data_IF_069150058366
#
_entry.id   IF_069150058366
#
_cell.length_a   1.000
_cell.length_b   1.000
_cell.length_c   1.000
_cell.angle_alpha   90.00
_cell.angle_beta   90.00
_cell.angle_gamma   90.00
#
_symmetry.space_group_name_H-M   'P 1'
#
loop_
_entity.id
_entity.type
_entity.pdbx_description
1 polymer ?
#
# COMPACT_ATOMS: atom_id res chain seq x y z
N UNK A 1 -14.82 -6.72 -22.01
CA UNK A 1 -13.88 -6.81 -20.77
C UNK A 1 -12.47 -7.12 -20.50
N UNK A 2 -11.90 -7.53 -21.84
CA UNK A 2 -10.46 -8.09 -22.01
C UNK A 2 -9.44 -7.18 -20.95
N UNK A 3 -10.23 -5.51 -20.80
CA UNK A 3 -8.95 -5.07 -19.84
C UNK A 3 -9.04 -4.66 -17.99
N UNK A 4 -10.05 -5.93 -17.77
CA UNK A 4 -10.91 -6.22 -16.24
C UNK A 4 -8.97 -6.52 -16.10
N UNK A 5 -9.01 -8.12 -16.20
CA UNK A 5 -7.75 -8.32 -15.55
C UNK A 5 -6.37 -7.64 -15.68
N UNK A 6 -6.45 -6.79 -16.66
CA UNK A 6 -4.74 -5.69 -16.53
C UNK A 6 -5.39 -4.82 -15.23
N UNK A 7 -6.00 -4.48 -15.12
CA UNK A 7 -6.87 -3.18 -14.08
C UNK A 7 -6.39 -4.24 -12.89
N UNK A 8 -7.10 -5.11 -12.84
CA UNK A 8 -6.39 -6.10 -11.22
C UNK A 8 -5.22 -6.19 -11.00
N UNK A 9 -4.83 -6.78 -11.97
CA UNK A 9 -3.12 -7.00 -12.05
C UNK A 9 -3.13 -5.90 -11.49
N UNK A 10 -2.68 -4.46 -12.21
CA UNK A 10 -2.00 -3.16 -12.09
C UNK A 10 -2.40 -2.89 -10.34
N UNK A 11 -4.16 -3.13 -10.07
CA UNK A 11 -4.20 -2.44 -8.75
C UNK A 11 -3.36 -3.28 -7.60
N UNK A 12 -3.02 -4.62 -7.93
CA UNK A 12 -2.22 -5.32 -7.12
C UNK A 12 -0.76 -5.26 -7.16
N UNK A 13 -0.62 -4.10 -8.12
CA UNK A 13 1.23 -4.00 -8.26
C UNK A 13 1.72 -5.12 -8.81
N UNK A 14 0.73 -6.69 -9.41
CA UNK A 14 1.82 -7.58 -10.12
C UNK A 14 2.40 -7.00 -11.30
N UNK A 15 3.74 -6.93 -11.69
CA UNK A 15 4.31 -6.66 -12.79
C UNK A 15 5.34 -8.06 -13.53
N UNK A 16 4.34 -9.29 -12.89
CA UNK A 16 4.99 -10.46 -13.84
C UNK A 16 4.54 -11.29 -14.18
N UNK A 17 4.81 -11.95 -15.45
CA UNK A 17 4.01 -12.90 -15.94
C UNK A 17 2.51 -13.00 -16.80
N UNK A 18 1.50 -13.54 -16.42
CA UNK A 18 0.59 -13.52 -17.54
C UNK A 18 -0.53 -11.22 -17.34
N UNK A 19 0.65 -10.53 -16.83
CA UNK A 19 0.47 -9.10 -17.04
C UNK A 19 0.44 -8.67 -18.24
N UNK A 20 1.38 -9.24 -18.91
CA UNK A 20 2.24 -8.57 -19.83
C UNK A 20 1.27 -9.08 -21.19
N UNK A 21 0.28 -10.02 -20.98
CA UNK A 21 -0.78 -10.60 -22.14
C UNK A 21 -1.78 -9.66 -21.78
N UNK A 22 -2.30 -9.62 -20.52
CA UNK A 22 -3.45 -8.79 -20.18
C UNK A 22 -3.25 -7.17 -20.84
N UNK A 23 -2.14 -7.02 -20.76
CA UNK A 23 -1.68 -5.18 -21.25
C UNK A 23 -1.98 -5.20 -22.45
N UNK A 24 -1.38 -6.37 -23.47
CA UNK A 24 -1.39 -6.51 -24.81
C UNK A 24 -3.13 -6.82 -25.34
N UNK A 25 -4.13 -7.59 -25.05
CA UNK A 25 -5.55 -7.63 -25.00
C UNK A 25 -6.16 -6.14 -24.74
N UNK A 26 -5.70 -5.85 -23.22
CA UNK A 26 -6.05 -3.82 -22.99
C UNK A 26 -5.89 -3.33 -24.35
N UNK A 27 -4.85 -2.81 -24.87
CA UNK A 27 -4.15 -2.21 -25.85
C UNK A 27 -4.64 -2.79 -27.01
N UNK A 28 -5.76 -3.42 -27.48
CA UNK A 28 -6.13 -3.94 -28.47
C UNK A 28 -7.69 -3.08 -28.20
N UNK A 29 -7.92 -2.45 -27.83
CA UNK A 29 -9.29 -2.07 -27.29
C UNK A 29 -8.93 -0.24 -27.05
N UNK A 30 -7.81 0.16 -27.16
CA UNK A 30 -7.23 1.59 -26.86
C UNK A 30 -7.07 2.09 -25.98
N UNK A 31 -6.78 0.67 -24.95
CA UNK A 31 -6.08 1.21 -23.42
C UNK A 31 -4.47 1.01 -23.18
N UNK A 32 -4.11 2.60 -22.86
CA UNK A 32 -2.70 2.70 -22.51
C UNK A 32 -2.83 1.74 -20.73
N UNK A 33 -1.31 1.46 -20.39
CA UNK A 33 -0.89 0.80 -19.13
C UNK A 33 -1.26 1.94 -18.23
N UNK A 34 -0.86 3.39 -18.30
CA UNK A 34 -0.72 4.51 -17.44
C UNK A 34 -2.44 4.87 -17.17
N UNK A 35 -3.14 4.64 -18.50
CA UNK A 35 -5.12 4.82 -18.31
C UNK A 35 -5.61 3.63 -17.30
N UNK A 36 -4.54 2.38 -17.66
CA UNK A 36 -5.04 1.07 -16.84
C UNK A 36 -5.12 1.60 -15.39
N UNK A 37 -3.85 1.90 -15.26
CA UNK A 37 -3.30 2.01 -13.87
C UNK A 37 -4.30 3.11 -13.62
N UNK A 38 -4.37 4.66 -13.78
CA UNK A 38 -5.40 5.34 -13.24
C UNK A 38 -6.52 4.46 -13.15
N UNK A 39 -7.42 3.71 -13.85
CA UNK A 39 -8.51 3.20 -13.26
C UNK A 39 -8.56 2.55 -11.88
N UNK A 40 -7.26 1.47 -12.05
CA UNK A 40 -6.75 0.72 -11.01
C UNK A 40 -7.23 1.75 -9.52
N UNK A 41 -5.97 2.79 -9.49
CA UNK A 41 -6.04 3.63 -8.27
C UNK A 41 -7.50 4.02 -7.85
N UNK A 42 -8.62 4.57 -9.18
CA UNK A 42 -10.14 5.01 -8.99
C UNK A 42 -10.69 3.67 -8.76
N UNK A 43 -10.94 3.01 -8.81
CA UNK A 43 -11.75 1.34 -8.19
C UNK A 43 -11.35 1.50 -7.17
N UNK A 44 -10.30 1.19 -6.38
CA UNK A 44 -9.87 1.53 -4.86
C UNK A 44 -9.72 2.50 -4.25
N UNK A 45 -10.27 4.06 -4.92
CA UNK A 45 -10.58 4.86 -3.98
C UNK A 45 -11.80 5.07 -3.82
N UNK A 46 -12.76 4.74 -4.79
CA UNK A 46 -14.04 4.73 -4.74
C UNK A 46 -14.76 3.21 -3.63
N UNK A 47 -14.32 2.13 -3.89
CA UNK A 47 -14.16 1.02 -3.78
C UNK A 47 -14.02 1.64 -1.75
N UNK A 48 -13.38 2.07 -1.40
CA UNK A 48 -13.55 3.06 0.33
C UNK A 48 -14.27 3.50 0.44
N UNK A 49 -15.39 4.10 -0.22
CA UNK A 49 -16.98 5.03 0.20
C UNK A 49 -17.79 4.05 -0.22
N UNK A 50 -17.71 3.27 -1.36
CA UNK A 50 -19.20 2.48 -1.89
C UNK A 50 -19.63 1.60 -0.62
N UNK A 51 -18.90 0.74 0.36
CA UNK A 51 -19.40 0.66 1.16
C UNK A 51 -20.46 1.47 2.11
N UNK A 52 -20.34 2.36 2.50
CA UNK A 52 -21.23 3.53 2.94
C UNK A 52 -22.34 3.90 1.69
N UNK A 53 -22.37 3.52 0.87
CA UNK A 53 -23.58 4.11 -0.79
C UNK A 53 -23.52 2.77 -1.33
N UNK A 54 -25.14 3.12 -2.26
CA UNK A 54 -25.57 1.62 -2.98
C UNK A 54 -25.13 2.56 -4.46
N UNK A 55 -23.66 2.51 -4.99
CA UNK A 55 -23.16 2.88 -5.93
C UNK A 55 -22.71 1.90 -6.88
N UNK A 56 -24.13 0.93 -7.13
CA UNK A 56 -24.73 0.01 -8.25
C UNK A 56 -24.46 1.38 -9.84
N UNK A 57 -23.75 0.89 -10.81
CA UNK A 57 -23.92 1.46 -11.70
C UNK A 57 -22.63 2.34 -12.11
N UNK A 58 -21.66 2.86 -10.67
CA UNK A 58 -20.34 3.90 -10.74
C UNK A 58 -19.67 2.97 -11.23
N UNK A 59 -18.94 1.42 -11.07
CA UNK A 59 -18.14 0.90 -10.59
C UNK A 59 -18.31 0.36 -12.29
N UNK A 60 -19.45 0.16 -12.72
CA UNK A 60 -19.69 -0.52 -14.28
C UNK A 60 -19.04 0.81 -15.17
N UNK A 61 -19.20 1.99 -14.71
CA UNK A 61 -18.72 3.40 -15.45
C UNK A 61 -17.06 3.03 -15.25
N UNK A 62 -16.56 3.18 -14.35
CA UNK A 62 -15.37 3.70 -13.62
C UNK A 62 -14.53 2.50 -14.41
N UNK A 63 -15.15 1.07 -15.13
CA UNK A 63 -14.40 0.09 -15.23
C UNK A 63 -14.52 0.31 -17.14
N UNK A 64 -14.97 1.21 -17.54
CA UNK A 64 -15.50 1.03 -18.89
C UNK A 64 -16.15 -0.01 -19.08
N UNK A 65 -16.94 -0.35 -18.50
CA UNK A 65 -17.97 -1.51 -18.88
C UNK A 65 -18.90 -1.03 -19.80
N UNK A 66 -19.50 0.41 -19.63
CA UNK A 66 -21.23 0.96 -20.05
C UNK A 66 -21.09 1.78 -21.45
N UNK A 67 -20.17 2.94 -21.20
CA UNK A 67 -20.29 4.36 -21.43
C UNK A 67 -18.85 5.10 -21.50
N UNK A 68 -17.88 4.90 -22.56
CA UNK A 68 -16.68 5.16 -22.64
C UNK A 68 -16.72 6.92 -22.56
N UNK A 69 -18.15 7.79 -23.07
CA UNK A 69 -17.56 9.01 -22.83
C UNK A 69 -17.85 9.64 -21.04
N UNK A 70 -18.77 8.79 -20.73
CA UNK A 70 -19.37 9.13 -19.47
C UNK A 70 -17.51 8.51 -18.51
N UNK A 71 -17.06 7.88 -18.75
CA UNK A 71 -15.87 6.95 -18.10
C UNK A 71 -15.06 7.82 -18.54
N UNK A 72 -14.45 8.40 -19.65
CA UNK A 72 -13.31 9.60 -19.50
C UNK A 72 -13.66 10.58 -18.19
N UNK A 73 -14.36 11.17 -18.20
CA UNK A 73 -15.36 12.31 -17.45
C UNK A 73 -15.22 11.90 -16.06
N UNK A 74 -15.20 10.68 -15.35
CA UNK A 74 -15.49 9.98 -14.47
C UNK A 74 -14.16 9.66 -14.11
N UNK A 75 -12.72 9.15 -14.78
CA UNK A 75 -11.81 8.68 -14.14
C UNK A 75 -11.16 10.37 -13.84
N UNK A 76 -11.32 11.39 -15.26
CA UNK A 76 -10.52 12.37 -14.80
C UNK A 76 -11.40 13.43 -13.65
N UNK A 77 -12.48 12.94 -12.98
CA UNK A 77 -12.79 13.47 -11.78
C UNK A 77 -12.40 13.01 -10.76
N UNK A 78 -12.09 11.75 -10.73
CA UNK A 78 -11.88 10.85 -9.46
C UNK A 78 -10.25 10.72 -8.88
N UNK A 79 -9.95 10.94 -10.37
CA UNK A 79 -8.22 10.50 -10.11
C UNK A 79 -7.32 12.17 -9.95
N UNK A 80 -8.56 13.32 -10.08
CA UNK A 80 -8.07 14.90 -9.69
C UNK A 80 -8.34 14.33 -7.78
N UNK A 81 -9.13 14.53 -7.76
CA UNK A 81 -9.72 13.91 -5.60
C UNK A 81 -8.55 12.95 -5.09
N UNK A 82 -8.46 12.28 -5.57
CA UNK A 82 -7.32 11.04 -5.38
C UNK A 82 -5.98 11.36 -4.94
N UNK A 83 -5.72 12.29 -6.08
CA UNK A 83 -4.30 12.76 -5.84
C UNK A 83 -3.90 14.05 -4.77
N UNK A 84 -5.59 15.02 -5.01
CA UNK A 84 -5.16 16.06 -3.72
C UNK A 84 -5.60 15.45 -2.49
N UNK A 85 -6.08 14.05 -2.39
CA UNK A 85 -6.35 13.40 -0.80
C UNK A 85 -4.89 12.65 -0.47
N UNK A 86 -4.04 12.21 -1.24
CA UNK A 86 -2.86 11.69 -1.39
C UNK A 86 -1.99 12.95 -0.73
N UNK A 87 -1.70 14.04 -1.62
CA UNK A 87 -0.94 14.82 -1.74
C UNK A 87 -1.01 15.49 0.44
N UNK A 88 -2.53 15.75 0.67
CA UNK A 88 -2.77 16.38 1.93
C UNK A 88 -2.25 15.09 2.76
N UNK A 89 -2.54 14.40 2.75
CA UNK A 89 -2.21 13.00 3.73
C UNK A 89 -0.37 13.37 3.89
N UNK A 90 0.16 12.84 2.78
CA UNK A 90 1.35 13.05 2.41
C UNK A 90 2.36 14.08 3.00
N UNK A 91 1.55 15.46 2.88
CA UNK A 91 2.13 16.86 3.42
C UNK A 91 2.01 16.73 5.04
N UNK A 92 0.86 15.80 5.25
CA UNK A 92 0.70 15.88 7.13
C UNK A 92 1.71 14.46 7.53
N UNK A 93 2.07 13.41 6.77
CA UNK A 93 2.90 12.22 7.09
C UNK A 93 4.16 12.68 7.21
N UNK A 94 4.55 13.30 5.89
CA UNK A 94 5.92 12.88 5.46
C UNK A 94 7.23 13.71 6.96
N UNK A 95 6.68 14.74 7.13
CA UNK A 95 7.49 15.51 8.55
C UNK A 95 7.67 14.95 9.59
N UNK A 96 6.61 13.88 9.64
CA UNK A 96 6.83 13.31 11.06
C UNK A 96 7.24 11.60 11.43
N UNK A 97 8.02 11.37 10.15
CA UNK A 97 8.50 10.30 9.81
C UNK A 97 10.01 10.30 10.92
N UNK A 98 10.33 9.32 11.61
CA UNK A 98 10.97 8.93 12.17
C UNK A 98 11.96 8.11 12.13
N UNK A 99 13.14 8.74 11.49
CA UNK A 99 14.28 7.69 10.55
C UNK A 99 15.58 7.44 11.35
N UNK A 100 16.20 6.37 11.21
CA UNK A 100 16.87 5.47 11.61
C UNK A 100 18.11 5.03 10.19
N UNK A 101 18.70 5.62 10.43
CA UNK A 101 19.46 4.42 9.71
C UNK A 101 21.02 3.75 10.06
N UNK A 102 21.19 2.45 10.17
CA UNK A 102 21.27 1.50 10.17
C UNK A 102 22.76 0.90 10.35
N UNK A 103 23.76 0.73 11.05
CA UNK A 103 25.17 0.76 10.20
C UNK A 103 25.24 -0.37 9.66
N UNK A 104 24.55 -1.46 9.66
CA UNK A 104 24.19 -2.27 8.68
C UNK A 104 23.68 -1.83 7.24
N UNK A 105 23.12 -0.43 7.12
CA UNK A 105 23.13 0.03 6.09
C UNK A 105 21.64 0.22 5.54
N UNK A 106 20.59 -0.17 6.33
CA UNK A 106 19.50 -0.45 6.14
C UNK A 106 18.78 0.55 6.38
N UNK A 107 18.01 1.70 5.70
CA UNK A 107 17.11 2.76 6.16
C UNK A 107 16.05 2.52 6.44
N UNK A 108 15.47 2.82 7.94
CA UNK A 108 14.14 2.38 8.65
C UNK A 108 13.62 4.11 8.90
N UNK A 109 12.01 3.58 8.78
CA UNK A 109 11.36 4.50 9.04
C UNK A 109 9.92 4.29 9.29
N UNK A 110 9.55 5.18 10.56
CA UNK A 110 8.30 4.67 11.41
C UNK A 110 7.15 6.09 11.60
N UNK A 111 6.35 5.84 10.81
CA UNK A 111 5.35 6.47 11.33
C UNK A 111 3.90 6.54 12.13
N UNK A 112 3.93 6.93 12.89
CA UNK A 112 2.35 6.39 13.90
C UNK A 112 1.14 7.30 12.37
N UNK A 113 0.74 6.22 11.74
CA UNK A 113 -0.56 6.30 10.81
C UNK A 113 -2.11 6.17 11.64
N UNK A 114 -2.19 5.57 12.33
CA UNK A 114 -3.78 6.02 13.15
C UNK A 114 -3.33 7.48 13.81
N UNK A 115 -2.71 8.17 13.74
CA UNK A 115 -2.87 10.24 14.07
C UNK A 115 -2.00 10.45 12.50
N UNK A 116 -1.90 10.13 11.91
CA UNK A 116 -2.05 11.31 10.30
C UNK A 116 -2.48 10.34 9.22
N UNK A 117 -3.76 9.41 9.69
CA UNK A 117 -4.42 8.74 8.58
C UNK A 117 -6.25 8.61 9.30
N UNK A 118 -6.57 9.42 9.12
CA UNK A 118 -7.97 9.26 9.79
C UNK A 118 -8.61 8.10 9.68
N UNK A 119 -9.30 6.83 10.20
CA UNK A 119 -10.13 5.87 9.78
C UNK A 119 -11.30 6.36 9.24
N UNK A 120 -11.97 5.36 8.75
CA UNK A 120 -12.57 5.75 7.25
C UNK A 120 -12.53 7.18 6.68
N UNK A 121 -11.35 7.53 6.55
CA UNK A 121 -11.30 8.40 5.19
C UNK A 121 -9.94 7.60 4.06
N UNK A 122 -10.23 8.70 3.00
CA UNK A 122 -9.38 7.84 2.02
C UNK A 122 -7.89 9.07 2.28
N UNK A 123 -6.52 8.23 1.81
CA UNK A 123 -6.31 7.34 2.09
C UNK A 123 -6.13 6.42 3.71
N UNK A 124 -6.69 5.33 3.46
CA UNK A 124 -6.31 4.08 4.82
C UNK A 124 -5.04 3.91 5.48
N UNK A 125 -5.05 4.01 6.74
CA UNK A 125 -3.98 3.54 7.67
C UNK A 125 -2.89 2.97 7.00
N UNK A 126 -3.38 1.70 6.10
CA UNK A 126 -1.95 0.87 5.70
C UNK A 126 -1.63 1.66 4.50
N UNK A 127 -2.59 1.91 3.66
CA UNK A 127 -2.25 2.87 2.18
C UNK A 127 -1.26 4.22 2.15
N UNK A 128 -1.83 4.52 3.35
CA UNK A 128 -1.16 5.83 3.85
C UNK A 128 0.85 5.38 4.34
N UNK A 129 0.84 4.73 4.37
CA UNK A 129 2.30 3.57 5.05
C UNK A 129 2.88 3.24 3.20
N UNK A 130 2.16 3.27 2.68
CA UNK A 130 2.74 2.91 1.43
C UNK A 130 3.17 3.89 0.40
N UNK A 131 2.38 4.89 0.34
CA UNK A 131 2.48 6.16 0.22
C UNK A 131 4.00 6.66 0.60
N UNK A 132 4.30 6.32 2.01
CA UNK A 132 5.08 7.38 2.59
C UNK A 132 6.46 6.89 2.17
N UNK A 133 6.46 5.29 2.15
CA UNK A 133 7.37 4.00 1.75
C UNK A 133 7.90 4.66 0.62
N UNK A 134 7.24 4.79 -0.48
CA UNK A 134 7.03 5.60 -2.47
C UNK A 134 7.37 6.68 -2.14
N UNK A 135 7.17 7.85 -1.60
CA UNK A 135 7.65 8.88 -1.20
C UNK A 135 9.81 8.76 -0.97
N UNK A 136 9.90 7.64 0.40
CA UNK A 136 10.90 7.67 0.74
C UNK A 136 11.97 6.93 -0.31
N UNK A 137 11.64 6.00 -1.06
CA UNK A 137 12.11 5.51 -2.12
C UNK A 137 12.30 6.01 -3.00
N UNK A 138 11.05 6.70 -3.57
CA UNK A 138 11.63 7.98 -4.55
C UNK A 138 12.51 9.17 -4.50
N UNK A 139 13.02 9.47 -3.06
CA UNK A 139 14.07 10.14 -2.33
C UNK A 139 15.42 9.46 -2.38
N UNK A 140 15.61 8.28 -2.00
CA UNK A 140 16.67 7.57 -1.60
C UNK A 140 16.91 6.94 -2.91
N UNK A 141 16.32 6.26 -3.76
CA UNK A 141 16.72 5.12 -4.83
C UNK A 141 16.00 3.86 -4.16
N UNK A 142 15.57 2.95 -5.48
CA UNK A 142 15.16 1.89 -5.14
C UNK A 142 16.00 0.79 -5.06
N UNK A 143 17.37 0.77 -4.95
CA UNK A 143 18.55 0.06 -5.09
C UNK A 143 18.62 0.12 -3.09
N UNK A 144 17.93 0.70 -2.82
CA UNK A 144 18.63 1.34 -1.38
C UNK A 144 17.68 0.07 -0.17
N UNK A 145 18.23 -0.30 0.68
CA UNK A 145 17.50 -1.25 1.44
C UNK A 145 16.98 -0.27 2.49
N UNK A 146 15.47 0.07 2.56
CA UNK A 146 14.53 0.61 2.82
C UNK A 146 13.38 -0.31 3.55
N UNK A 147 13.18 0.25 4.80
CA UNK A 147 11.89 -0.64 5.38
C UNK A 147 10.90 0.45 5.86
N UNK A 148 9.93 0.54 6.01
CA UNK A 148 9.04 1.78 6.76
C UNK A 148 7.59 0.80 7.33
N UNK A 149 7.77 1.07 8.49
CA UNK A 149 6.63 0.31 9.63
C UNK A 149 5.78 1.80 9.85
N UNK A 150 4.73 1.52 9.28
CA UNK A 150 3.18 2.27 9.67
C UNK A 150 2.63 1.46 11.09
N UNK A 151 2.68 2.68 11.97
CA UNK A 151 1.75 2.03 13.53
C UNK A 151 0.40 2.52 13.87
N UNK A 152 -0.41 1.76 14.51
CA UNK A 152 -1.57 2.13 15.30
C UNK A 152 -1.58 1.35 16.29
N UNK A 153 -2.80 1.89 17.49
CA UNK A 153 -2.32 1.11 18.91
C UNK A 153 -2.34 -0.31 19.22
N UNK A 154 -3.16 -1.19 17.72
CA UNK A 154 -3.16 -2.29 17.89
C UNK A 154 -2.77 -3.29 16.50
N UNK A 155 -1.96 -2.29 15.76
CA UNK A 155 -1.36 -3.16 14.30
C UNK A 155 -0.15 -2.27 13.91
N UNK A 156 0.40 -3.28 12.93
CA UNK A 156 1.30 -2.57 12.00
C UNK A 156 1.49 -2.77 10.95
N UNK A 157 2.18 -1.67 9.41
CA UNK A 157 1.95 -1.91 8.22
C UNK A 157 3.30 -1.80 8.09
N UNK A 158 3.98 -3.08 7.07
CA UNK A 158 4.90 -3.22 6.78
C UNK A 158 5.47 -2.99 5.64
N UNK A 159 6.60 -2.30 4.84
CA UNK A 159 6.64 -2.06 3.67
C UNK A 159 8.34 -2.05 3.59
N UNK A 160 8.90 -2.82 2.67
CA UNK A 160 10.49 -3.04 2.47
C UNK A 160 10.36 -2.42 0.86
N UNK A 161 11.81 -2.62 0.36
CA UNK A 161 12.61 -2.67 -1.31
C UNK A 161 12.75 -4.45 -1.35
N UNK A 162 12.77 -4.58 -2.40
CA UNK A 162 13.16 -5.88 -2.81
C UNK A 162 15.14 -6.01 -2.00
N UNK A 163 15.58 -4.89 -2.05
CA UNK A 163 16.82 -4.60 -1.39
C UNK A 163 17.39 -5.24 -0.23
N UNK A 164 16.35 -5.04 0.24
CA UNK A 164 15.98 -5.64 2.00
C UNK A 164 16.14 -6.94 2.17
N UNK A 165 14.79 -7.86 1.15
CA UNK A 165 14.93 -9.17 1.36
C UNK A 165 16.46 -9.63 0.69
N UNK A 166 17.36 -9.17 -0.90
CA UNK A 166 17.62 -9.89 -0.94
C UNK A 166 19.02 -9.77 -0.61
N UNK A 167 19.61 -8.62 0.33
CA UNK A 167 20.46 -8.24 1.31
C UNK A 167 20.56 -9.12 2.46
N UNK A 168 19.93 -8.90 3.10
CA UNK A 168 19.16 -9.31 4.89
C UNK A 168 18.74 -10.56 4.97
N UNK A 169 17.50 -10.94 3.72
CA UNK A 169 16.69 -12.03 4.10
C UNK A 169 15.56 -12.03 4.94
N UNK A 170 15.20 -10.43 4.75
CA UNK A 170 14.01 -9.83 5.41
C UNK A 170 12.68 -10.82 4.67
N UNK A 171 11.58 -10.69 5.56
CA UNK A 171 10.51 -11.90 5.33
C UNK A 171 9.34 -11.06 5.65
N UNK A 172 8.56 -10.20 5.73
CA UNK A 172 7.18 -10.10 6.56
C UNK A 172 7.06 -11.50 7.34
N UNK A 173 7.28 -12.96 6.05
CA UNK A 173 6.24 -14.40 6.72
C UNK A 173 7.08 -15.05 7.57
N UNK A 174 8.30 -14.35 8.10
CA UNK A 174 9.33 -15.01 9.00
C UNK A 174 9.45 -14.28 10.25
N UNK A 175 9.59 -13.12 9.66
CA UNK A 175 9.41 -12.27 11.35
C UNK A 175 7.58 -12.35 11.94
N UNK A 176 6.50 -12.37 11.60
CA UNK A 176 5.71 -12.48 12.43
C UNK A 176 5.68 -13.68 13.15
N UNK A 177 6.11 -14.78 12.57
CA UNK A 177 5.92 -16.06 13.63
C UNK A 177 6.88 -16.23 14.46
N UNK A 178 7.80 -15.53 14.14
CA UNK A 178 8.56 -15.09 15.23
C UNK A 178 8.53 -14.36 16.57
N UNK A 179 8.23 -12.78 15.96
CA UNK A 179 7.58 -12.06 17.08
C UNK A 179 6.45 -12.57 18.11
N UNK A 180 5.58 -12.97 16.96
CA UNK A 180 4.22 -14.41 18.14
C UNK A 180 4.78 -14.82 19.10
N UNK A 181 6.19 -15.77 18.61
CA UNK A 181 6.76 -16.71 19.62
C UNK A 181 7.56 -16.13 20.74
N UNK A 182 7.99 -14.69 20.69
CA UNK A 182 8.77 -13.80 21.47
C UNK A 182 7.89 -13.36 22.87
N UNK A 183 6.35 -12.77 22.07
CA UNK A 183 5.82 -11.99 22.49
C UNK A 183 4.42 -12.55 22.74
N UNK A 184 4.74 -14.24 23.59
CA UNK A 184 2.76 -14.94 22.73
C UNK A 184 1.74 -13.96 24.00
N UNK A 185 1.87 -13.09 25.01
CA UNK A 185 1.00 -12.57 25.41
C UNK A 185 0.19 -11.08 24.52
N UNK A 186 0.97 -10.90 23.82
CA UNK A 186 0.64 -10.00 22.60
C UNK A 186 -0.03 -9.95 21.32
N UNK A 187 -0.93 -11.67 21.69
CA UNK A 187 -1.77 -12.25 20.76
C UNK A 187 -1.34 -11.64 19.22
N UNK A 188 0.05 -11.97 18.39
CA UNK A 188 0.39 -11.32 17.21
C UNK A 188 0.08 -12.52 16.35
N UNK A 189 -1.02 -11.98 15.51
CA UNK A 189 -1.48 -12.49 13.72
C UNK A 189 -0.75 -11.50 13.00
N UNK A 190 -0.90 -12.23 11.81
CA UNK A 190 -0.44 -11.29 10.67
C UNK A 190 0.18 -12.29 9.31
N UNK A 191 0.38 -11.58 8.46
CA UNK A 191 1.75 -11.91 7.24
C UNK A 191 1.24 -11.22 6.32
N UNK A 192 1.64 -11.85 4.91
CA UNK A 192 1.42 -10.84 3.90
C UNK A 192 2.21 -11.71 2.84
N UNK A 193 3.18 -10.48 2.31
CA UNK A 193 4.04 -11.12 1.08
C UNK A 193 5.68 -10.82 1.22
N UNK A 194 6.68 -10.98 0.93
CA UNK A 194 8.02 -11.01 1.81
C UNK A 194 8.33 -9.51 2.32
N UNK A 195 8.58 -8.91 1.17
CA UNK A 195 8.46 -7.47 1.07
C UNK A 195 7.52 -6.43 1.43
N UNK A 196 5.58 -6.83 1.74
CA UNK A 196 5.15 -6.34 2.33
C UNK A 196 3.49 -7.06 3.23
N UNK A 197 3.19 -6.21 4.41
CA UNK A 197 2.60 -6.79 5.02
C UNK A 197 1.78 -5.91 6.46
N UNK A 198 1.21 -6.98 7.06
CA UNK A 198 0.70 -6.18 8.17
C UNK A 198 0.83 -7.33 9.61
N UNK A 199 0.50 -6.99 10.59
CA UNK A 199 0.75 -7.57 11.80
C UNK A 199 -0.60 -6.94 12.63
N UNK A 200 -1.10 -7.31 13.46
CA UNK A 200 -2.19 -6.92 15.13
C UNK A 200 -1.41 -7.93 16.60
N UNK A 201 -1.80 -7.25 17.28
CA UNK A 201 -1.37 -7.25 18.11
C UNK A 201 -2.44 -6.49 19.36
N UNK A 202 -2.31 -7.38 20.40
CA UNK A 202 -3.25 -6.56 21.71
C UNK A 202 -2.78 -5.19 22.06
N UNK A 203 -3.62 -4.19 22.00
CA UNK A 203 -3.79 -2.65 22.55
C UNK A 203 -3.00 -2.79 23.59
N UNK A 204 -2.09 -1.86 23.95
CA UNK A 204 -0.77 -1.32 25.06
C UNK A 204 0.02 -2.38 25.28
N UNK A 205 0.24 -3.58 23.94
CA UNK A 205 1.43 -4.25 23.94
C UNK A 205 2.39 -3.48 22.61
N UNK A 206 1.71 -2.31 21.79
CA UNK A 206 2.63 -1.99 20.60
C UNK A 206 4.12 -1.44 20.91
N UNK A 207 4.64 -0.71 21.92
CA UNK A 207 5.30 -0.77 22.49
C UNK A 207 7.14 -1.57 22.33
N UNK A 208 6.14 -2.63 23.08
CA UNK A 208 6.69 -3.89 23.25
C UNK A 208 7.28 -4.76 21.90
N UNK A 209 6.47 -4.63 20.88
CA UNK A 209 5.98 -5.28 19.96
C UNK A 209 7.07 -4.67 18.55
N UNK A 210 6.78 -3.26 18.67
CA UNK A 210 7.89 -2.82 18.01
C UNK A 210 9.03 -2.27 18.18
N UNK A 211 9.49 -2.80 19.12
CA UNK A 211 10.87 -2.68 19.63
C UNK A 211 11.50 -4.02 19.77
N UNK A 212 10.45 -4.70 19.72
CA UNK A 212 11.62 -6.42 19.08
C UNK A 212 11.65 -6.73 17.63
N UNK A 213 10.51 -6.11 17.08
CA UNK A 213 10.54 -5.52 15.67
C UNK A 213 11.93 -4.76 15.05
N UNK A 214 12.35 -4.09 15.97
CA UNK A 214 13.57 -3.23 15.32
C UNK A 214 14.66 -4.20 15.22
N UNK A 215 14.98 -4.65 16.87
CA UNK A 215 16.20 -5.94 16.77
C UNK A 215 16.22 -6.87 16.20
N UNK A 216 15.11 -7.06 14.95
CA UNK A 216 15.26 -8.17 13.90
C UNK A 216 15.42 -7.82 12.71
N UNK A 217 15.11 -6.53 12.65
CA UNK A 217 15.31 -5.78 10.89
C UNK A 217 17.07 -5.79 11.39
#
# INVERSE_FOLDING_TARGET
IKHLPAIAALGDHAECGEVYQYLELAAEKGFTKEHLAKIAECVDFEAYFLRFMNGRGIMDTILAVDNIDKHEKMIDALYKEYLKRVDTQLKAAIPNIEKTHFENGIYFNMIDVEKYAHKFTFPAPGKTCGFVHDSVVQALGEDKPIITLGHGPDFGVIRATDAVNERFGFSVNNIVPKLAEMIPSAGIDGGGHECAGSIKYIEGLGEEVLSLSLIHI
#
